data_IF_898092262501
#
_entry.id   IF_898092262501
#
_cell.length_a   1.000
_cell.length_b   1.000
_cell.length_c   1.000
_cell.angle_alpha   90.00
_cell.angle_beta   90.00
_cell.angle_gamma   90.00
#
_symmetry.space_group_name_H-M   'P 1'
#
loop_
_entity.id
_entity.type
_entity.pdbx_description
1 polymer ?
#
# COMPACT_ATOMS: atom_id res chain seq x y z
N UNK A 1 13.53 -5.52 -5.96
CA UNK A 1 11.82 -5.57 -5.61
C UNK A 1 12.29 -6.89 -4.82
N UNK A 2 11.20 -6.81 -3.60
CA UNK A 2 10.70 -7.66 -2.64
C UNK A 2 9.13 -7.78 -3.46
N UNK A 3 8.91 -9.37 -3.53
CA UNK A 3 7.33 -9.32 -4.28
C UNK A 3 6.22 -9.14 -3.05
N UNK A 4 5.68 -8.25 -3.34
CA UNK A 4 4.55 -7.82 -2.22
C UNK A 4 3.73 -9.31 -2.14
N UNK A 5 3.68 -9.75 -0.68
CA UNK A 5 2.66 -10.54 -0.07
C UNK A 5 1.67 -10.49 0.63
N UNK A 6 0.66 -10.96 0.25
CA UNK A 6 -0.76 -10.41 0.77
C UNK A 6 -0.52 -11.17 2.10
N UNK A 7 -1.29 -10.46 3.15
CA UNK A 7 -0.80 -10.52 4.54
C UNK A 7 -1.45 -11.58 5.37
N UNK A 8 -3.05 -11.70 4.42
CA UNK A 8 -4.13 -13.26 4.20
C UNK A 8 -3.40 -14.35 4.53
N UNK A 9 -2.18 -13.92 2.97
CA UNK A 9 -1.55 -15.42 2.55
C UNK A 9 -0.77 -15.95 3.58
N UNK A 10 0.15 -15.10 3.94
CA UNK A 10 1.35 -14.95 5.01
C UNK A 10 0.91 -15.47 6.05
N UNK A 11 0.05 -15.10 6.79
CA UNK A 11 -0.95 -15.51 7.96
C UNK A 11 -1.15 -16.74 7.81
N UNK A 12 -1.62 -17.09 7.11
CA UNK A 12 -2.64 -18.34 6.53
C UNK A 12 -1.34 -19.29 6.45
N UNK A 13 -0.33 -19.71 5.88
CA UNK A 13 0.99 -20.17 5.50
C UNK A 13 1.69 -20.48 6.62
N UNK A 14 1.72 -19.52 7.62
CA UNK A 14 2.88 -19.34 8.72
C UNK A 14 2.15 -19.77 10.35
N UNK A 15 0.79 -19.57 10.15
CA UNK A 15 0.05 -20.01 11.13
C UNK A 15 -0.49 -21.61 11.28
N UNK A 16 -0.16 -22.32 10.15
CA UNK A 16 -0.44 -23.68 9.86
C UNK A 16 0.71 -23.89 10.43
N UNK A 17 2.34 -23.87 10.48
CA UNK A 17 3.71 -23.97 10.47
C UNK A 17 3.77 -23.97 12.12
N UNK A 18 4.28 -25.01 12.49
CA UNK A 18 5.07 -25.01 14.16
C UNK A 18 5.85 -23.90 14.14
N UNK A 19 5.92 -23.60 15.21
CA UNK A 19 7.15 -22.47 15.74
C UNK A 19 8.11 -22.88 15.95
N UNK A 20 9.28 -21.95 15.23
CA UNK A 20 10.95 -22.26 15.86
C UNK A 20 11.15 -22.28 16.80
N UNK A 21 11.41 -23.19 17.80
CA UNK A 21 11.84 -23.04 19.07
C UNK A 21 13.09 -22.18 19.20
N UNK A 22 14.34 -22.36 18.28
CA UNK A 22 15.41 -21.36 18.69
C UNK A 22 15.35 -19.79 17.89
N UNK A 23 14.49 -19.42 17.02
CA UNK A 23 13.79 -18.23 16.75
C UNK A 23 13.53 -17.85 17.79
N UNK A 24 12.24 -18.80 18.09
CA UNK A 24 11.76 -17.88 19.37
C UNK A 24 12.39 -17.45 20.85
N UNK A 25 13.34 -18.36 21.09
CA UNK A 25 14.11 -18.05 22.40
C UNK A 25 15.11 -17.45 21.86
N UNK A 26 16.24 -16.90 20.68
CA UNK A 26 17.02 -16.62 20.54
C UNK A 26 17.31 -15.36 19.23
N UNK A 27 15.96 -15.14 18.98
CA UNK A 27 15.72 -14.09 17.88
C UNK A 27 16.04 -14.58 16.62
N UNK A 28 16.86 -15.43 16.30
CA UNK A 28 18.11 -16.17 15.55
C UNK A 28 18.14 -17.39 15.28
N UNK A 29 17.78 -17.70 13.55
CA UNK A 29 17.84 -19.46 13.16
C UNK A 29 18.83 -19.44 12.34
N UNK A 30 19.36 -20.29 12.04
CA UNK A 30 20.48 -20.50 11.13
C UNK A 30 20.26 -21.14 9.68
N UNK A 31 19.13 -21.23 9.40
CA UNK A 31 18.37 -21.50 8.62
C UNK A 31 17.55 -20.21 8.11
N UNK A 32 17.88 -19.20 8.23
CA UNK A 32 17.25 -17.96 7.99
C UNK A 32 15.60 -18.05 7.29
N UNK A 33 15.10 -17.65 5.99
CA UNK A 33 14.03 -17.45 5.40
C UNK A 33 13.78 -19.03 4.61
N UNK A 34 14.52 -19.70 5.18
CA UNK A 34 14.26 -21.47 4.13
C UNK A 34 13.96 -22.15 5.68
N UNK A 35 14.16 -21.51 6.73
CA UNK A 35 13.16 -22.75 7.85
C UNK A 35 12.00 -23.06 7.52
N UNK A 36 11.95 -24.35 8.06
CA UNK A 36 10.71 -25.40 7.51
C UNK A 36 9.22 -24.60 8.79
N UNK A 37 10.14 -24.10 9.80
CA UNK A 37 9.23 -23.59 11.42
C UNK A 37 8.70 -22.61 10.72
N UNK A 38 8.02 -21.73 11.68
CA UNK A 38 7.32 -20.22 11.90
C UNK A 38 8.29 -19.86 12.48
N UNK A 39 8.30 -18.49 12.04
CA UNK A 39 9.45 -17.40 13.16
C UNK A 39 8.15 -16.37 13.41
N UNK A 40 6.98 -16.49 12.82
CA UNK A 40 6.22 -15.35 13.67
C UNK A 40 6.45 -15.24 14.61
N UNK A 41 6.91 -13.89 14.99
CA UNK A 41 6.36 -13.38 16.82
C UNK A 41 5.13 -12.95 17.28
N UNK A 42 4.41 -12.96 18.24
CA UNK A 42 3.16 -12.57 18.90
C UNK A 42 2.77 -11.01 18.18
N UNK A 43 3.81 -10.58 17.80
CA UNK A 43 3.56 -8.64 17.71
C UNK A 43 3.21 -9.24 15.89
N UNK A 44 4.17 -10.32 15.19
CA UNK A 44 3.99 -9.96 13.75
C UNK A 44 2.30 -10.65 13.45
N UNK A 45 2.67 -11.88 14.09
CA UNK A 45 0.75 -12.36 14.27
C UNK A 45 -0.10 -11.45 14.20
N UNK A 46 -0.25 -10.62 15.36
CA UNK A 46 -0.89 -9.26 15.53
C UNK A 46 -1.03 -8.60 14.57
N UNK A 47 -0.05 -7.94 13.90
CA UNK A 47 -0.14 -7.13 12.83
C UNK A 47 -0.40 -7.92 11.78
N UNK A 48 -0.61 -8.79 11.07
CA UNK A 48 -0.43 -9.72 10.09
C UNK A 48 -2.22 -9.97 10.38
N UNK A 49 -2.93 -10.37 11.38
CA UNK A 49 -4.10 -10.53 11.45
C UNK A 49 -4.85 -9.20 11.50
N UNK A 50 -4.39 -8.05 11.27
CA UNK A 50 -5.15 -6.83 12.06
C UNK A 50 -5.59 -6.29 10.30
N UNK A 51 -4.15 -6.66 9.37
CA UNK A 51 -4.18 -6.68 7.89
C UNK A 51 -5.14 -7.10 7.21
N UNK A 52 -5.05 -8.87 7.76
CA UNK A 52 -6.02 -9.50 7.38
C UNK A 52 -7.22 -9.36 7.88
N UNK A 53 -7.82 -8.96 8.50
CA UNK A 53 -9.12 -8.22 9.29
C UNK A 53 -9.93 -7.70 8.03
N UNK A 54 -11.06 -8.46 7.95
CA UNK A 54 -12.33 -7.35 6.17
C UNK A 54 -12.43 -5.96 6.58
N UNK A 55 -12.56 -5.14 5.75
CA UNK A 55 -13.08 -3.98 6.07
C UNK A 55 -14.57 -4.22 6.27
N UNK A 56 -14.36 -3.22 7.26
CA UNK A 56 -15.66 -3.32 7.99
C UNK A 56 -16.93 -2.56 7.24
N UNK A 57 -16.72 -1.51 6.58
CA UNK A 57 -17.32 -0.58 5.92
C UNK A 57 -16.64 -0.78 4.43
N UNK A 58 -16.93 -1.69 3.41
CA UNK A 58 -16.34 -1.36 2.27
C UNK A 58 -16.68 0.20 1.05
N UNK A 59 -17.87 -0.05 1.69
CA UNK A 59 -18.40 1.61 0.38
C UNK A 59 -18.06 2.59 1.63
N UNK A 60 -17.92 2.89 2.97
CA UNK A 60 -17.18 4.12 3.58
C UNK A 60 -15.40 4.13 3.37
N UNK A 61 -15.14 3.02 3.52
CA UNK A 61 -13.68 3.04 3.04
C UNK A 61 -13.47 3.31 1.46
N UNK A 62 -14.14 2.87 0.82
CA UNK A 62 -14.03 3.73 -0.78
C UNK A 62 -14.23 4.86 -0.95
N UNK A 63 -15.20 5.26 -0.29
CA UNK A 63 -15.36 7.00 -0.53
C UNK A 63 -14.41 7.81 0.36
N UNK A 64 -13.77 7.45 0.88
CA UNK A 64 -12.67 8.15 2.19
C UNK A 64 -11.51 7.63 1.21
N UNK A 65 -11.20 6.85 0.44
CA UNK A 65 -9.70 6.73 -0.78
C UNK A 65 -10.24 7.43 -1.91
N UNK A 66 -11.28 7.90 -2.02
CA UNK A 66 -11.02 8.75 -3.63
C UNK A 66 -11.25 10.18 -2.88
N UNK A 67 -11.77 10.69 -2.01
CA UNK A 67 -11.20 11.66 -1.41
C UNK A 67 -10.48 12.32 -1.10
N UNK A 68 -9.58 11.25 -0.31
CA UNK A 68 -7.92 11.25 -0.32
C UNK A 68 -7.36 11.55 -1.59
N UNK A 69 -7.69 10.77 -2.55
CA UNK A 69 -6.99 10.29 -3.97
C UNK A 69 -6.92 12.14 -4.89
N UNK A 70 -8.70 12.59 -4.32
CA UNK A 70 -9.13 13.65 -4.62
C UNK A 70 -8.11 14.91 -4.44
N UNK A 71 -7.91 15.28 -2.67
CA UNK A 71 -7.54 16.26 -2.40
C UNK A 71 -5.83 16.24 -2.38
N UNK A 72 -5.17 15.00 -2.76
CA UNK A 72 -3.70 14.60 -3.38
C UNK A 72 -3.41 15.60 -4.53
N UNK A 73 -4.61 15.20 -5.62
CA UNK A 73 -4.33 15.21 -7.11
C UNK A 73 -4.44 17.01 -6.96
N UNK A 74 -5.47 17.65 -6.42
CA UNK A 74 -5.78 18.74 -6.16
C UNK A 74 -4.44 19.90 -5.59
N UNK A 75 -4.37 19.15 -4.59
CA UNK A 75 -2.62 19.43 -4.05
C UNK A 75 -1.47 19.27 -5.28
N UNK A 76 -1.70 18.23 -5.86
CA UNK A 76 -0.19 18.08 -6.90
C UNK A 76 -0.93 19.29 -8.43
N UNK A 77 -1.64 19.39 -8.26
CA UNK A 77 -2.57 20.64 -9.78
C UNK A 77 -1.98 22.42 -8.97
N UNK A 78 -2.69 22.37 -7.42
CA UNK A 78 -2.16 23.57 -7.03
C UNK A 78 -0.76 24.22 -6.86
N UNK A 79 -0.03 23.30 -6.37
CA UNK A 79 1.80 23.03 -6.50
C UNK A 79 2.20 23.39 -8.10
N UNK A 80 2.01 22.64 -9.08
CA UNK A 80 2.52 23.08 -10.32
C UNK A 80 2.19 24.50 -10.70
N UNK A 81 1.11 25.50 -10.11
CA UNK A 81 0.64 25.77 -10.60
C UNK A 81 1.87 27.44 -9.97
N UNK A 82 1.93 28.79 -10.44
CA UNK A 82 2.84 29.62 -10.20
C UNK A 82 1.98 30.41 -8.97
N UNK A 83 2.96 30.90 -7.75
CA UNK A 83 2.00 31.51 -6.61
C UNK A 83 1.25 32.58 -7.31
N UNK A 84 -0.18 32.62 -6.63
CA UNK A 84 -1.04 33.52 -7.10
C UNK A 84 -2.21 32.80 -8.14
N UNK A 85 -2.16 32.13 -9.04
CA UNK A 85 -2.91 31.28 -9.48
C UNK A 85 -4.05 29.89 -9.15
N UNK A 86 -5.14 30.44 -9.25
CA UNK A 86 -5.74 28.76 -8.67
C UNK A 86 -6.23 28.04 -9.79
N UNK A 87 -6.13 26.72 -9.95
CA UNK A 87 -6.86 25.81 -10.50
C UNK A 87 -8.47 26.11 -11.29
N UNK A 88 -9.01 26.43 -10.80
CA UNK A 88 -10.49 27.37 -10.69
C UNK A 88 -10.31 28.28 -11.85
N UNK A 89 -8.95 29.30 -11.92
CA UNK A 89 -9.32 30.50 -12.82
C UNK A 89 -8.61 30.03 -14.03
N UNK A 90 -8.24 29.09 -14.13
CA UNK A 90 -7.67 28.66 -15.66
C UNK A 90 -8.63 28.56 -16.39
N UNK A 91 -8.33 28.20 -18.10
CA UNK A 91 -8.84 28.47 -18.92
C UNK A 91 -9.17 26.96 -19.00
N UNK A 92 -9.94 26.29 -19.60
CA UNK A 92 -10.70 24.64 -19.89
C UNK A 92 -9.21 24.06 -20.64
N UNK A 93 -8.76 24.53 -21.82
CA UNK A 93 -8.11 23.85 -22.58
C UNK A 93 -6.63 23.80 -21.17
N UNK A 94 -6.00 24.31 -20.85
CA UNK A 94 -5.18 24.36 -19.52
C UNK A 94 -5.10 23.47 -18.23
N UNK A 95 -6.89 23.26 -17.78
CA UNK A 95 -7.27 22.42 -16.81
C UNK A 95 -7.11 20.80 -17.25
N UNK A 96 -7.56 20.22 -18.63
CA UNK A 96 -6.99 19.36 -19.68
C UNK A 96 -5.54 19.01 -19.25
N UNK A 97 -4.91 19.84 -19.58
CA UNK A 97 -3.43 19.50 -19.71
C UNK A 97 -3.12 18.97 -18.32
N UNK A 98 -3.28 19.54 -17.67
CA UNK A 98 -3.21 19.48 -15.86
C UNK A 98 -3.69 18.58 -15.48
N UNK A 99 -4.67 18.15 -15.92
CA UNK A 99 -5.44 16.19 -15.56
C UNK A 99 -4.85 15.47 -15.95
N UNK A 100 -3.99 15.61 -17.12
CA UNK A 100 -3.76 14.13 -18.11
C UNK A 100 -2.30 13.76 -18.17
N UNK A 101 -1.29 14.31 -17.07
CA UNK A 101 -0.35 14.19 -17.01
C UNK A 101 -0.04 12.97 -16.09
N UNK A 102 -0.07 11.49 -17.73
CA UNK A 102 0.87 10.57 -17.47
C UNK A 102 0.19 9.36 -18.73
N UNK A 103 -0.12 10.25 -19.76
CA UNK A 103 -0.48 8.92 -21.54
C UNK A 103 0.74 8.45 -21.77
N UNK A 104 1.66 8.99 -21.95
CA UNK A 104 2.72 9.08 -22.69
C UNK A 104 3.70 8.10 -22.16
N UNK A 105 3.30 6.43 -21.79
CA UNK A 105 4.60 5.59 -22.17
C UNK A 105 3.69 4.26 -22.50
N UNK A 106 2.53 4.47 -23.51
CA UNK A 106 2.57 3.12 -24.46
C UNK A 106 2.16 3.58 -25.26
N UNK A 107 3.25 3.86 -26.22
CA UNK A 107 3.20 3.90 -27.88
C UNK A 107 4.81 3.78 -28.04
N UNK A 108 6.02 3.07 -27.88
CA UNK A 108 7.11 3.16 -28.38
C UNK A 108 7.38 1.98 -29.51
N UNK A 109 6.89 1.67 -30.11
CA UNK A 109 7.60 0.17 -31.64
C UNK A 109 9.02 0.08 -31.16
#
# INVERSE_FOLDING_TARGET
MHPYRDPTEVLAAERCKRLCTTFQRTGACQYGVTCRYSHLTREEEARLQAAAEPVQDPMQAVWELEEMVRRRRNSLRASKLPKGFRFEDLPSSVKRCLDEGNVDDANRG
#
